data_IF_095181938898
#
_entry.id   IF_095181938898
#
_cell.length_a   1.000
_cell.length_b   1.000
_cell.length_c   1.000
_cell.angle_alpha   90.00
_cell.angle_beta   90.00
_cell.angle_gamma   90.00
#
_symmetry.space_group_name_H-M   'P 1'
#
loop_
_entity.id
_entity.type
_entity.pdbx_description
1 polymer ?
#
# COMPACT_ATOMS: atom_id res chain seq x y z
N UNK A 1 12.80 24.20 -18.61
CA UNK A 1 12.10 22.83 -18.97
C UNK A 1 13.02 22.03 -19.70
N UNK A 2 13.70 21.41 -18.79
CA UNK A 2 14.86 20.42 -19.69
C UNK A 2 13.99 19.07 -19.99
N UNK A 3 13.52 18.89 -21.18
CA UNK A 3 12.86 17.79 -22.21
C UNK A 3 13.98 16.53 -21.74
N UNK A 4 13.87 15.91 -20.92
CA UNK A 4 14.65 14.34 -21.16
C UNK A 4 14.88 14.14 -22.33
N UNK A 5 16.27 14.19 -22.61
CA UNK A 5 16.88 13.35 -23.95
C UNK A 5 16.49 11.93 -24.06
N UNK A 6 15.79 11.77 -25.25
CA UNK A 6 16.01 10.03 -25.83
C UNK A 6 17.12 9.35 -26.74
N UNK A 7 17.67 8.41 -26.81
CA UNK A 7 17.97 8.08 -26.86
C UNK A 7 17.37 6.74 -27.80
N UNK A 8 18.32 5.66 -28.57
CA UNK A 8 18.06 4.36 -29.51
C UNK A 8 18.99 3.48 -28.36
N UNK A 9 19.01 2.78 -28.20
CA UNK A 9 19.89 1.39 -27.55
C UNK A 9 19.39 0.12 -28.43
N UNK A 10 20.33 -0.44 -28.39
CA UNK A 10 20.47 -2.02 -28.99
C UNK A 10 21.46 -3.17 -28.19
N UNK A 11 20.59 -3.93 -28.07
CA UNK A 11 21.68 -5.42 -27.68
C UNK A 11 21.70 -6.05 -28.43
N UNK A 12 21.65 -5.86 -30.16
CA UNK A 12 22.61 -6.16 -30.82
C UNK A 12 22.00 -7.30 -32.09
N UNK A 13 20.45 -7.53 -31.32
CA UNK A 13 19.02 -8.10 -31.99
C UNK A 13 18.04 -6.95 -31.81
N UNK A 14 17.73 -6.36 -31.15
CA UNK A 14 16.82 -5.36 -30.71
C UNK A 14 17.51 -4.00 -30.46
N UNK A 15 16.17 -2.94 -31.59
CA UNK A 15 16.68 -1.73 -30.69
C UNK A 15 14.87 -1.42 -29.95
N UNK A 16 15.88 -0.48 -28.81
CA UNK A 16 14.70 0.48 -28.28
C UNK A 16 15.02 2.01 -27.60
N UNK A 17 14.09 2.69 -27.57
CA UNK A 17 14.27 3.87 -26.95
C UNK A 17 14.55 3.78 -25.53
N UNK A 18 15.23 5.09 -24.81
CA UNK A 18 15.50 5.18 -23.76
C UNK A 18 15.42 6.57 -23.79
N UNK A 19 14.94 7.11 -22.76
CA UNK A 19 14.52 8.15 -21.72
C UNK A 19 16.10 8.39 -20.37
N UNK A 20 16.57 9.50 -21.01
CA UNK A 20 17.69 9.82 -20.41
C UNK A 20 17.19 10.86 -18.87
N UNK A 21 17.84 10.58 -17.65
CA UNK A 21 17.46 11.48 -16.93
C UNK A 21 18.43 12.84 -17.12
N UNK A 22 18.20 13.79 -16.53
CA UNK A 22 18.54 15.64 -16.55
C UNK A 22 20.22 15.20 -16.97
N UNK A 23 20.51 14.44 -15.76
CA UNK A 23 22.08 14.52 -15.85
C UNK A 23 22.81 13.55 -17.08
N UNK A 24 22.52 12.93 -17.48
CA UNK A 24 22.64 11.71 -19.01
C UNK A 24 22.73 12.87 -20.03
N UNK A 25 21.52 13.55 -20.05
CA UNK A 25 20.81 14.59 -21.05
C UNK A 25 21.96 15.53 -21.03
N UNK A 26 22.60 15.95 -20.33
CA UNK A 26 24.04 16.75 -20.08
C UNK A 26 25.01 16.14 -20.45
N UNK A 27 25.04 15.29 -20.38
CA UNK A 27 26.03 14.02 -20.95
C UNK A 27 26.63 13.62 -21.86
N UNK A 28 25.07 14.03 -22.84
CA UNK A 28 24.69 13.70 -24.44
C UNK A 28 25.47 15.20 -25.07
N UNK A 29 25.04 16.31 -24.43
CA UNK A 29 24.65 17.53 -24.79
C UNK A 29 26.38 17.55 -24.91
N UNK A 30 27.32 17.67 -23.47
CA UNK A 30 28.82 17.39 -23.55
C UNK A 30 29.80 16.31 -24.38
N UNK A 31 28.76 15.76 -25.16
CA UNK A 31 29.44 14.56 -26.32
C UNK A 31 30.06 13.66 -25.37
N UNK A 32 30.03 13.24 -24.44
CA UNK A 32 30.65 12.56 -23.22
C UNK A 32 29.57 11.29 -23.39
N UNK A 33 28.11 11.18 -24.13
CA UNK A 33 27.79 10.21 -24.53
C UNK A 33 27.11 10.44 -25.91
N UNK A 34 27.66 8.96 -27.12
CA UNK A 34 27.63 9.58 -28.05
C UNK A 34 27.57 8.02 -29.02
N UNK A 35 26.82 7.94 -30.33
CA UNK A 35 25.79 6.70 -30.90
C UNK A 35 27.24 5.84 -31.07
N UNK A 36 27.42 4.69 -30.94
CA UNK A 36 28.15 3.50 -30.84
C UNK A 36 28.75 3.76 -29.72
N UNK A 37 28.77 3.69 -28.78
CA UNK A 37 28.95 3.59 -27.38
C UNK A 37 28.79 2.28 -26.44
N UNK A 38 29.52 1.88 -25.99
CA UNK A 38 28.82 0.66 -25.48
C UNK A 38 28.81 0.83 -23.91
N UNK A 39 27.43 0.83 -23.42
CA UNK A 39 26.92 1.58 -21.69
C UNK A 39 26.79 -0.27 -21.41
N UNK A 40 27.39 -0.63 -20.02
CA UNK A 40 26.93 -1.22 -18.98
C UNK A 40 25.28 -0.26 -18.09
N UNK A 41 24.33 -1.08 -17.50
CA UNK A 41 22.97 0.06 -17.52
C UNK A 41 22.40 -1.05 -16.38
N UNK A 42 21.88 -0.56 -15.34
CA UNK A 42 21.86 -1.23 -13.83
C UNK A 42 20.57 -0.15 -13.45
N UNK A 43 19.77 -1.57 -13.08
CA UNK A 43 18.58 -0.56 -12.44
C UNK A 43 17.81 0.14 -13.50
N UNK A 44 17.63 0.03 -14.89
CA UNK A 44 16.67 0.68 -15.55
C UNK A 44 15.41 0.07 -15.51
N UNK A 45 14.55 1.22 -15.68
CA UNK A 45 13.04 0.81 -15.18
C UNK A 45 12.23 1.17 -16.60
N UNK A 46 11.04 0.40 -16.93
CA UNK A 46 10.04 0.73 -18.01
C UNK A 46 9.19 1.61 -17.71
N UNK A 47 8.64 2.92 -18.72
CA UNK A 47 8.28 3.77 -18.74
C UNK A 47 7.54 3.17 -20.17
N UNK A 48 5.56 3.31 -19.77
CA UNK A 48 4.89 3.44 -20.91
C UNK A 48 4.65 1.71 -21.00
N UNK A 49 4.72 0.75 -20.22
CA UNK A 49 4.55 -0.68 -20.65
C UNK A 49 3.94 -1.34 -19.90
N UNK A 50 2.63 -1.80 -20.47
CA UNK A 50 1.30 -2.18 -19.93
C UNK A 50 1.18 -4.09 -20.32
N UNK A 51 2.24 -4.64 -20.58
CA UNK A 51 1.82 -5.74 -20.77
C UNK A 51 2.90 -6.74 -21.31
N UNK A 52 3.24 -7.91 -21.11
CA UNK A 52 4.03 -8.90 -22.43
C UNK A 52 3.77 -8.61 -23.89
N UNK A 53 4.72 -7.76 -24.56
CA UNK A 53 4.10 -7.41 -25.92
C UNK A 53 5.78 -8.20 -27.01
N UNK A 54 5.84 -8.94 -27.57
CA UNK A 54 7.36 -8.94 -28.24
C UNK A 54 7.80 -7.60 -29.20
N UNK A 55 9.14 -7.99 -29.31
CA UNK A 55 10.00 -7.14 -29.31
C UNK A 55 9.94 -6.47 -30.69
N UNK A 56 9.63 -6.71 -31.70
CA UNK A 56 9.44 -6.22 -32.78
C UNK A 56 7.78 -5.29 -33.14
N UNK A 57 6.78 -5.51 -31.80
CA UNK A 57 5.20 -5.40 -31.89
C UNK A 57 5.12 -4.25 -30.43
N UNK A 58 6.57 -3.78 -30.40
CA UNK A 58 6.60 -2.85 -28.89
C UNK A 58 6.35 -1.47 -29.53
N UNK A 59 5.29 -0.80 -28.90
CA UNK A 59 4.54 0.07 -29.42
C UNK A 59 6.08 1.53 -29.18
N UNK A 60 5.69 1.99 -29.79
CA UNK A 60 6.74 3.33 -29.46
C UNK A 60 6.94 4.37 -28.42
N UNK A 61 5.59 3.90 -27.73
CA UNK A 61 5.31 4.56 -26.51
C UNK A 61 6.34 3.97 -25.16
N UNK A 62 6.31 2.83 -25.55
CA UNK A 62 7.11 2.30 -24.35
C UNK A 62 9.27 2.52 -24.50
N UNK A 63 9.26 3.16 -23.64
CA UNK A 63 11.16 3.49 -23.30
C UNK A 63 11.63 3.00 -21.86
N UNK A 64 12.93 2.92 -21.96
CA UNK A 64 13.65 2.30 -20.63
C UNK A 64 14.16 3.67 -20.45
N UNK A 65 13.95 3.43 -18.92
CA UNK A 65 14.43 4.88 -18.41
C UNK A 65 16.07 4.88 -17.54
N UNK A 66 16.92 5.27 -18.01
CA UNK A 66 18.13 5.58 -17.97
C UNK A 66 18.63 6.55 -16.79
N UNK A 67 19.02 6.29 -16.15
CA UNK A 67 19.67 7.23 -14.50
C UNK A 67 21.22 7.25 -14.50
N UNK A 68 22.12 8.10 -14.27
CA UNK A 68 23.40 8.09 -14.11
C UNK A 68 23.86 7.39 -13.45
N UNK A 69 23.07 7.41 -12.08
CA UNK A 69 24.00 6.46 -10.99
C UNK A 69 24.27 4.82 -11.59
N UNK A 70 22.92 4.81 -12.65
CA UNK A 70 23.10 3.11 -13.11
C UNK A 70 23.71 3.18 -14.48
N UNK A 71 24.14 3.75 -15.13
CA UNK A 71 24.72 3.64 -16.21
C UNK A 71 26.12 4.19 -16.36
N UNK A 72 27.08 3.10 -17.02
CA UNK A 72 28.95 3.18 -16.83
C UNK A 72 29.09 2.62 -18.23
N UNK A 73 29.96 3.33 -18.72
CA UNK A 73 30.53 3.02 -20.28
C UNK A 73 31.12 1.51 -19.60
N UNK A 74 31.13 1.17 -21.21
CA UNK A 74 31.53 -0.16 -20.99
C UNK A 74 32.69 -0.44 -22.30
N UNK A 75 33.60 -1.56 -22.04
CA UNK A 75 34.55 -1.77 -22.94
C UNK A 75 34.27 -2.17 -24.27
N UNK A 76 35.07 -1.43 -25.21
CA UNK A 76 34.50 -1.28 -26.47
C UNK A 76 34.65 -3.09 -26.84
N UNK A 77 35.47 -3.96 -26.10
CA UNK A 77 35.21 -5.45 -26.42
C UNK A 77 34.06 -6.23 -25.80
N UNK A 78 33.43 -5.47 -25.16
CA UNK A 78 32.62 -6.11 -24.03
C UNK A 78 31.21 -6.68 -24.70
N UNK A 79 30.84 -7.72 -24.98
CA UNK A 79 29.87 -8.46 -25.67
C UNK A 79 28.26 -7.36 -25.06
N UNK A 80 27.73 -7.55 -26.15
CA UNK A 80 26.34 -6.41 -26.16
C UNK A 80 25.15 -7.82 -25.77
N UNK A 81 23.97 -7.47 -25.08
CA UNK A 81 22.76 -8.39 -24.11
C UNK A 81 23.36 -8.16 -22.22
N UNK A 82 23.02 -9.16 -22.20
CA UNK A 82 22.83 -9.44 -20.57
C UNK A 82 24.44 -9.59 -19.95
N UNK A 83 24.62 -8.62 -19.07
CA UNK A 83 25.37 -8.69 -18.19
C UNK A 83 26.25 -9.77 -17.82
N UNK A 84 26.54 -10.75 -17.42
CA UNK A 84 27.48 -11.56 -16.37
C UNK A 84 27.86 -10.99 -15.59
N UNK A 85 27.60 -11.47 -14.28
CA UNK A 85 28.26 -10.46 -12.73
C UNK A 85 27.84 -9.43 -12.37
N UNK A 86 28.25 -9.11 -10.88
CA UNK A 86 27.78 -7.93 -10.37
C UNK A 86 28.63 -6.70 -10.73
N UNK A 87 27.86 -5.40 -10.99
CA UNK A 87 28.63 -4.20 -11.66
C UNK A 87 29.01 -4.16 -10.45
N UNK A 88 30.07 -3.06 -10.77
CA UNK A 88 31.46 -2.65 -9.89
C UNK A 88 30.56 -1.21 -9.09
N UNK A 89 30.74 -1.54 -7.80
CA UNK A 89 29.91 -0.45 -7.14
C UNK A 89 30.45 1.37 -6.98
N UNK A 90 29.30 1.71 -6.71
CA UNK A 90 29.52 3.19 -6.86
C UNK A 90 29.96 3.52 -6.04
N UNK A 91 31.19 5.05 -5.83
CA UNK A 91 31.17 5.22 -5.10
C UNK A 91 30.56 6.44 -4.15
N UNK A 92 30.70 6.73 -3.28
CA UNK A 92 29.50 7.55 -2.52
C UNK A 92 29.86 9.11 -3.22
N UNK A 93 31.08 9.81 -3.61
CA UNK A 93 31.25 10.39 -4.34
C UNK A 93 30.70 11.07 -5.35
N UNK A 94 30.26 9.80 -6.33
CA UNK A 94 30.33 9.84 -7.78
C UNK A 94 28.62 9.49 -7.67
N UNK A 95 27.80 9.07 -6.70
CA UNK A 95 26.35 9.30 -6.89
C UNK A 95 25.68 10.71 -6.70
N UNK A 96 24.76 10.84 -7.37
CA UNK A 96 24.08 12.19 -7.79
C UNK A 96 22.62 12.06 -7.78
N UNK A 97 22.47 13.06 -6.42
CA UNK A 97 21.21 13.04 -5.86
C UNK A 97 19.89 12.74 -6.64
N UNK A 98 19.87 13.67 -7.28
CA UNK A 98 18.75 13.47 -8.66
C UNK A 98 19.23 12.13 -9.68
N UNK A 99 19.94 11.70 -9.75
CA UNK A 99 20.20 10.49 -10.81
C UNK A 99 19.92 8.90 -10.21
N UNK A 100 18.45 9.11 -9.86
CA UNK A 100 18.07 7.80 -9.73
C UNK A 100 18.64 6.54 -9.01
N UNK A 101 18.38 5.52 -8.69
CA UNK A 101 18.69 4.54 -7.40
C UNK A 101 20.10 3.82 -7.95
N UNK A 102 20.69 3.82 -6.95
CA UNK A 102 22.28 3.20 -6.83
C UNK A 102 22.12 2.00 -6.99
N UNK A 103 22.95 1.12 -7.82
CA UNK A 103 22.32 -0.18 -8.15
C UNK A 103 23.22 -1.41 -7.17
N UNK A 104 24.70 -0.52 -6.50
CA UNK A 104 25.35 -1.29 -5.92
C UNK A 104 26.34 -0.30 -4.99
N UNK A 105 26.84 -0.29 -3.73
CA UNK A 105 27.72 0.59 -3.29
C UNK A 105 28.69 -0.12 -2.27
N UNK A 106 29.40 0.40 -1.73
CA UNK A 106 30.04 -0.30 -0.49
C UNK A 106 30.46 0.48 0.55
N UNK A 107 29.62 0.27 1.34
CA UNK A 107 29.52 1.35 2.83
C UNK A 107 30.61 0.38 4.12
N UNK A 108 30.95 1.91 4.28
CA UNK A 108 31.61 1.15 5.97
C UNK A 108 30.23 1.76 7.15
N UNK A 109 29.98 0.90 8.01
CA UNK A 109 28.85 1.01 9.18
C UNK A 109 30.18 2.50 10.18
N UNK A 110 29.81 3.27 10.07
CA UNK A 110 30.58 4.29 11.17
C UNK A 110 29.94 4.48 12.83
N UNK A 111 28.60 4.84 12.57
CA UNK A 111 27.64 4.77 13.97
C UNK A 111 26.64 4.16 13.78
N UNK A 112 25.93 3.48 14.22
CA UNK A 112 24.20 3.34 14.29
C UNK A 112 24.05 4.32 15.46
N UNK A 113 22.89 4.90 14.53
CA UNK A 113 22.03 5.67 15.86
C UNK A 113 20.56 4.78 16.01
N UNK A 114 19.99 5.31 17.40
CA UNK A 114 18.56 4.63 17.90
C UNK A 114 17.37 4.67 16.74
N UNK A 115 16.55 3.60 16.64
CA UNK A 115 15.62 3.82 16.18
C UNK A 115 14.40 5.28 16.36
N UNK A 116 14.10 6.08 15.14
CA UNK A 116 12.88 6.69 15.08
C UNK A 116 11.35 6.49 14.68
N UNK A 117 10.99 7.17 15.06
CA UNK A 117 9.57 6.80 14.91
C UNK A 117 9.02 7.93 13.76
N UNK A 118 8.72 7.87 12.64
CA UNK A 118 8.16 9.12 12.20
C UNK A 118 6.52 9.00 11.31
N UNK A 119 6.07 9.90 12.05
CA UNK A 119 4.56 10.30 12.29
C UNK A 119 4.36 11.39 11.02
N UNK A 120 3.50 10.76 9.68
CA UNK A 120 2.76 11.60 9.10
C UNK A 120 1.33 12.35 9.36
N UNK A 121 1.54 13.85 9.35
CA UNK A 121 0.11 14.26 9.90
C UNK A 121 -0.82 14.68 8.99
N UNK A 122 -1.79 14.92 9.34
CA UNK A 122 -3.29 15.31 7.78
C UNK A 122 -2.97 16.87 7.30
N UNK A 123 -1.89 17.42 8.07
CA UNK A 123 -1.37 18.74 6.86
C UNK A 123 -0.17 18.54 6.32
N UNK A 124 0.08 16.99 6.26
CA UNK A 124 1.85 16.86 5.35
C UNK A 124 2.71 17.23 6.21
N UNK A 125 2.53 17.01 7.28
CA UNK A 125 4.18 17.79 7.83
C UNK A 125 4.51 16.45 8.24
N UNK A 126 5.38 16.05 9.25
CA UNK A 126 6.45 15.40 9.62
C UNK A 126 6.74 15.38 11.33
N UNK A 127 6.57 14.34 12.18
CA UNK A 127 6.91 14.36 13.49
C UNK A 127 7.97 13.17 13.66
N UNK A 128 8.70 13.37 14.20
CA UNK A 128 9.63 12.17 14.68
C UNK A 128 9.77 12.01 15.97
N UNK A 129 9.60 10.93 16.71
CA UNK A 129 9.86 10.30 18.12
C UNK A 129 10.44 9.42 18.19
N UNK A 130 11.15 9.99 19.36
CA UNK A 130 11.55 8.38 19.97
C UNK A 130 11.07 7.16 20.22
N UNK A 131 11.72 5.41 20.58
CA UNK A 131 11.19 4.65 21.19
C UNK A 131 10.13 5.13 22.68
N UNK A 132 10.98 5.79 23.19
CA UNK A 132 9.94 6.32 24.58
C UNK A 132 8.67 7.51 24.12
N UNK A 133 8.81 7.95 23.56
CA UNK A 133 8.02 9.15 23.48
C UNK A 133 6.61 8.39 22.18
N UNK A 134 7.59 7.53 21.65
CA UNK A 134 6.08 6.82 20.62
C UNK A 134 5.28 5.86 21.64
N UNK A 135 5.58 5.28 22.33
CA UNK A 135 5.00 4.74 23.55
C UNK A 135 4.29 4.97 24.45
N UNK A 136 4.56 6.12 24.90
CA UNK A 136 3.54 7.35 25.63
C UNK A 136 2.75 7.60 24.56
N UNK A 137 2.83 7.41 23.09
CA UNK A 137 1.71 8.37 22.66
C UNK A 137 0.93 7.25 21.85
N UNK A 138 1.32 5.78 22.00
CA UNK A 138 0.64 5.09 21.39
C UNK A 138 -0.13 4.64 22.83
N UNK A 139 0.21 4.57 24.13
CA UNK A 139 -0.70 4.17 25.08
C UNK A 139 -1.64 5.56 25.26
N UNK A 140 -1.20 6.66 25.13
CA UNK A 140 -2.49 7.85 25.09
C UNK A 140 -3.40 7.38 24.04
N UNK A 141 -3.30 7.20 22.61
CA UNK A 141 -3.65 6.97 21.43
C UNK A 141 -4.87 5.88 21.98
N UNK A 142 -4.32 4.78 22.48
CA UNK A 142 -5.21 3.34 22.87
C UNK A 142 -5.93 3.91 24.04
N UNK A 143 -5.89 4.48 24.89
CA UNK A 143 -6.39 4.88 26.25
C UNK A 143 -7.55 5.96 25.52
N UNK A 144 -7.47 6.88 24.62
CA UNK A 144 -8.52 7.93 24.06
C UNK A 144 -9.55 6.47 23.30
N UNK A 145 -9.01 5.90 22.34
CA UNK A 145 -9.64 4.46 21.49
C UNK A 145 -10.13 3.89 22.61
N UNK A 146 -10.05 3.76 23.76
CA UNK A 146 -10.70 3.27 24.84
C UNK A 146 -11.86 4.22 25.23
N UNK A 147 -11.58 5.43 25.66
CA UNK A 147 -12.98 5.50 26.09
C UNK A 147 -13.88 6.18 24.82
N UNK A 148 -13.28 6.43 23.83
CA UNK A 148 -14.29 6.49 22.71
C UNK A 148 -15.72 5.43 22.34
N UNK A 149 -14.46 4.13 22.58
CA UNK A 149 -15.17 2.63 22.48
C UNK A 149 -16.43 2.33 23.18
N UNK A 150 -15.76 2.35 24.95
CA UNK A 150 -16.68 2.35 25.84
C UNK A 150 -17.84 3.38 25.85
N UNK A 151 -17.76 4.45 25.71
CA UNK A 151 -18.77 5.71 25.55
C UNK A 151 -19.87 5.01 24.65
N UNK A 152 -19.36 4.67 23.40
CA UNK A 152 -20.27 3.96 21.99
C UNK A 152 -21.00 2.82 22.81
N UNK A 153 -20.27 1.74 23.11
CA UNK A 153 -20.52 0.47 24.52
C UNK A 153 -21.64 0.85 25.22
N UNK A 154 -21.54 2.03 25.51
CA UNK A 154 -22.35 2.73 26.62
C UNK A 154 -23.99 2.75 25.92
N UNK A 155 -23.68 3.84 24.80
CA UNK A 155 -24.80 4.22 24.05
C UNK A 155 -25.98 3.24 23.13
N UNK A 156 -24.62 2.27 22.89
CA UNK A 156 -25.59 1.03 22.16
C UNK A 156 -26.37 0.39 22.65
N UNK A 157 -25.62 0.27 24.18
CA UNK A 157 -26.47 -0.84 25.38
C UNK A 157 -27.74 0.01 25.73
N UNK A 158 -27.80 1.49 26.23
CA UNK A 158 -28.83 1.96 26.07
C UNK A 158 -29.84 2.25 25.14
N UNK A 159 -29.16 2.06 24.10
CA UNK A 159 -30.32 1.99 22.84
C UNK A 159 -30.64 1.09 22.44
N UNK A 160 -30.50 -0.62 23.10
CA UNK A 160 -31.11 -1.92 22.81
C UNK A 160 -32.52 -2.22 23.10
N UNK A 161 -32.74 -1.05 24.02
CA UNK A 161 -34.21 -0.87 24.79
C UNK A 161 -35.07 -0.29 23.36
N UNK A 162 -34.55 0.63 22.49
CA UNK A 162 -35.23 1.25 21.15
C UNK A 162 -35.34 0.72 20.18
N UNK A 163 -34.32 -0.05 20.05
CA UNK A 163 -34.25 -0.82 18.12
C UNK A 163 -35.65 -1.54 17.89
N UNK A 164 -36.65 -0.35 17.94
CA UNK A 164 -37.92 -1.24 16.82
C UNK A 164 -37.51 -1.67 15.45
N UNK A 165 -37.30 -2.61 14.95
CA UNK A 165 -36.60 -3.32 13.96
C UNK A 165 -38.11 -3.21 12.92
N UNK A 166 -38.46 -1.73 12.18
CA UNK A 166 -39.40 -1.77 11.54
C UNK A 166 -38.81 -1.42 9.77
N UNK A 167 -38.29 -3.14 9.86
CA UNK A 167 -37.74 -3.92 8.41
C UNK A 167 -38.81 -4.93 7.75
N UNK A 168 -39.89 -4.14 7.22
CA UNK A 168 -40.86 -4.61 6.50
C UNK A 168 -41.03 -5.66 5.85
N UNK A 169 -39.35 -6.39 5.54
CA UNK A 169 -38.77 -7.13 4.32
C UNK A 169 -38.38 -7.98 4.58
N UNK A 170 -37.67 -8.88 5.66
CA UNK A 170 -37.04 -9.78 6.13
C UNK A 170 -38.10 -10.80 6.16
N UNK A 171 -39.01 -11.80 5.31
CA UNK A 171 -39.40 -12.78 5.33
C UNK A 171 -38.71 -13.77 5.49
N UNK A 172 -38.27 -14.07 6.89
CA UNK A 172 -37.21 -15.34 7.10
C UNK A 172 -37.88 -15.66 8.32
N UNK A 173 -38.08 -17.07 7.78
CA UNK A 173 -38.63 -17.62 9.28
C UNK A 173 -38.27 -17.53 11.09
N UNK A 174 -36.55 -17.51 10.89
CA UNK A 174 -36.25 -17.05 12.39
C UNK A 174 -36.43 -15.23 12.87
N UNK A 175 -36.71 -14.38 11.72
CA UNK A 175 -37.50 -12.91 12.02
C UNK A 175 -38.81 -12.59 12.47
N UNK A 176 -39.50 -13.90 11.91
CA UNK A 176 -41.00 -14.32 12.93
C UNK A 176 -40.76 -14.83 14.28
N UNK A 177 -39.84 -15.29 14.36
CA UNK A 177 -39.62 -16.40 15.54
C UNK A 177 -39.53 -15.54 16.87
N UNK A 178 -38.13 -14.23 16.51
CA UNK A 178 -37.75 -13.69 17.56
C UNK A 178 -38.58 -12.57 17.83
N UNK A 179 -39.79 -11.74 16.88
CA UNK A 179 -40.92 -10.81 17.36
C UNK A 179 -41.70 -11.87 18.37
N UNK A 180 -42.24 -12.96 17.89
CA UNK A 180 -42.77 -13.62 18.82
C UNK A 180 -42.50 -14.04 20.51
N UNK A 181 -40.76 -14.50 20.32
CA UNK A 181 -40.53 -14.53 21.55
C UNK A 181 -39.96 -13.39 22.27
N UNK A 182 -39.92 -11.99 21.46
CA UNK A 182 -39.74 -10.35 22.05
C UNK A 182 -40.80 -9.94 22.73
N UNK A 183 -42.42 -10.81 22.08
CA UNK A 183 -43.21 -10.58 22.99
C UNK A 183 -44.36 -11.36 23.78
N UNK A 184 -43.49 -12.49 24.11
CA UNK A 184 -44.15 -13.17 24.68
C UNK A 184 -43.83 -13.70 25.96
N UNK A 185 -44.62 -14.31 27.22
CA UNK A 185 -44.40 -13.97 28.57
C UNK A 185 -43.54 -14.80 29.07
N UNK A 186 -43.24 -16.07 28.78
CA UNK A 186 -42.49 -17.16 28.82
C UNK A 186 -41.91 -18.06 27.65
N UNK A 187 -41.11 -17.19 26.86
CA UNK A 187 -40.13 -17.22 25.65
C UNK A 187 -39.11 -18.76 25.85
N UNK A 188 -38.82 -19.38 27.03
CA UNK A 188 -38.70 -20.06 26.90
C UNK A 188 -38.95 -21.97 27.25
N UNK A 189 -40.24 -21.09 27.54
CA UNK A 189 -41.58 -22.67 26.99
C UNK A 189 -42.11 -22.76 24.97
N UNK A 190 -41.86 -22.10 25.31
CA UNK A 190 -42.25 -21.28 23.64
C UNK A 190 -41.03 -22.12 22.81
N UNK A 191 -39.93 -22.06 22.98
CA UNK A 191 -38.44 -22.27 22.26
C UNK A 191 -38.28 -24.46 22.48
N UNK A 192 -39.05 -24.67 23.97
CA UNK A 192 -38.94 -26.33 24.32
C UNK A 192 -40.38 -26.51 23.19
N UNK A 193 -41.23 -26.24 22.68
CA UNK A 193 -42.20 -26.95 21.72
C UNK A 193 -41.70 -26.51 20.35
N UNK A 194 -40.71 -25.67 19.62
CA UNK A 194 -40.21 -25.47 18.59
C UNK A 194 -39.55 -26.67 17.92
N UNK A 195 -39.87 -26.85 16.56
CA UNK A 195 -38.83 -27.98 15.26
C UNK A 195 -37.46 -27.41 15.43
N UNK A 196 -36.42 -28.60 15.33
CA UNK A 196 -35.36 -28.19 15.35
C UNK A 196 -34.54 -27.52 14.47
N UNK A 197 -35.56 -27.19 13.01
CA UNK A 197 -35.13 -26.62 11.84
C UNK A 197 -35.71 -24.99 11.97
N UNK A 198 -36.73 -24.59 13.14
CA UNK A 198 -36.98 -23.50 13.15
C UNK A 198 -36.22 -22.59 14.22
N UNK A 199 -35.11 -23.57 14.78
CA UNK A 199 -34.52 -22.94 16.09
C UNK A 199 -33.13 -22.63 15.60
N UNK A 200 -32.85 -23.71 14.69
CA UNK A 200 -31.91 -23.35 13.39
C UNK A 200 -31.90 -21.97 13.02
N UNK A 201 -32.90 -21.63 12.33
CA UNK A 201 -33.26 -20.40 11.57
C UNK A 201 -33.69 -19.33 12.64
N UNK A 202 -34.19 -19.74 13.53
CA UNK A 202 -33.87 -18.35 15.06
C UNK A 202 -32.54 -18.27 15.34
N UNK A 203 -31.94 -19.10 15.48
CA UNK A 203 -30.09 -19.21 16.23
C UNK A 203 -29.94 -18.18 14.77
N UNK A 204 -29.84 -18.78 13.37
CA UNK A 204 -29.16 -17.80 12.34
C UNK A 204 -29.91 -16.92 12.21
N UNK A 205 -30.68 -16.15 12.50
CA UNK A 205 -31.12 -14.73 12.42
C UNK A 205 -30.59 -13.63 13.42
N UNK A 206 -30.50 -14.61 14.64
CA UNK A 206 -29.99 -14.00 15.89
C UNK A 206 -28.81 -13.29 16.03
N UNK A 207 -28.04 -14.48 14.85
CA UNK A 207 -26.58 -14.43 14.73
C UNK A 207 -26.26 -13.62 13.63
N UNK A 208 -26.68 -13.35 12.58
CA UNK A 208 -27.22 -12.11 11.71
C UNK A 208 -27.76 -10.92 12.43
N UNK A 209 -28.24 -10.41 13.00
CA UNK A 209 -28.86 -9.56 14.03
C UNK A 209 -27.28 -8.98 14.97
N UNK A 210 -27.17 -10.09 15.63
CA UNK A 210 -25.51 -10.03 16.17
C UNK A 210 -24.18 -9.01 15.70
N UNK A 211 -24.17 -9.81 14.50
CA UNK A 211 -23.31 -9.17 13.26
C UNK A 211 -23.61 -7.94 12.96
N UNK A 212 -24.29 -8.07 12.41
CA UNK A 212 -24.96 -6.72 11.80
C UNK A 212 -24.85 -5.27 13.40
N UNK A 213 -25.30 -5.52 14.36
CA UNK A 213 -25.05 -4.94 15.92
C UNK A 213 -23.13 -4.08 15.38
N UNK A 214 -22.78 -5.64 15.97
CA UNK A 214 -21.15 -5.77 15.81
C UNK A 214 -20.37 -4.48 14.47
N UNK A 215 -21.41 -5.48 13.49
CA UNK A 215 -20.32 -4.58 12.44
C UNK A 215 -21.03 -2.64 12.22
N UNK A 216 -22.14 -1.91 12.62
CA UNK A 216 -22.28 -0.87 12.87
C UNK A 216 -21.92 0.19 14.10
N UNK A 217 -21.68 -0.69 15.18
CA UNK A 217 -20.56 -0.29 16.59
C UNK A 217 -19.27 -0.77 16.19
N UNK A 218 -18.35 -0.70 15.54
CA UNK A 218 -17.10 -1.20 14.81
C UNK A 218 -16.99 0.26 14.25
N UNK A 219 -18.06 0.18 13.19
CA UNK A 219 -18.71 1.66 12.17
C UNK A 219 -18.38 2.87 12.83
N UNK A 220 -19.40 2.77 14.03
CA UNK A 220 -19.54 4.18 14.53
C UNK A 220 -17.93 4.58 15.44
N UNK A 221 -17.63 3.31 16.00
CA UNK A 221 -16.12 3.91 16.50
C UNK A 221 -15.16 4.08 15.59
N UNK A 222 -15.31 3.48 14.59
CA UNK A 222 -14.00 4.46 13.28
C UNK A 222 -14.17 5.66 13.09
N UNK A 223 -15.33 5.66 12.56
CA UNK A 223 -15.71 7.49 12.32
C UNK A 223 -15.81 8.21 13.17
N UNK A 224 -16.00 7.83 14.44
CA UNK A 224 -15.75 8.83 15.93
C UNK A 224 -14.23 8.99 16.05
N UNK A 225 -13.54 7.97 15.60
CA UNK A 225 -11.77 8.48 16.20
C UNK A 225 -11.44 9.15 14.59
N UNK A 226 -11.56 8.86 13.84
CA UNK A 226 -12.00 10.08 12.48
C UNK A 226 -12.06 11.13 12.89
N UNK A 227 -13.33 11.69 13.19
CA UNK A 227 -13.87 13.28 13.70
C UNK A 227 -12.94 13.28 14.53
N UNK A 228 -12.18 12.92 15.38
CA UNK A 228 -11.43 13.20 16.80
C UNK A 228 -10.10 13.89 16.45
#
# INVERSE_FOLDING_TARGET
NSTAAKIELTDGWYSMNALLDVLLSKKLAAGKLFVGQKLRIWGAGFCGWVGPVPPLEASKAVSLLLHINGTYRAHWADRLGLCKGNGAPLAFRCIKGTGGPVPSTLVGVTRIYPVLYRERLSNGGFIMRSEKMEAKMTQLYNQRCSVVAEGIMSEFQRGVKDFHINDDNDSEEGAKIFKILETAAEPEVLMAEMSSEQLTSFAAYQAKLEATRHSDMRKSIEKALEDA
#
